data_IF_719625642196
#
_entry.id   IF_719625642196
#
_cell.length_a   1.000
_cell.length_b   1.000
_cell.length_c   1.000
_cell.angle_alpha   90.00
_cell.angle_beta   90.00
_cell.angle_gamma   90.00
#
_symmetry.space_group_name_H-M   'P 1'
#
loop_
_entity.id
_entity.type
_entity.pdbx_description
1 polymer ?
#
# COMPACT_ATOMS: atom_id res chain seq x y z
N UNK A 1 24.03 25.19 9.55
CA UNK A 1 23.49 24.74 8.26
C UNK A 1 22.18 23.56 9.34
N UNK A 2 20.99 23.21 9.10
CA UNK A 2 20.58 22.49 9.49
C UNK A 2 20.54 21.16 9.01
N UNK A 3 20.70 20.25 9.69
CA UNK A 3 20.41 18.96 9.23
C UNK A 3 19.62 18.32 8.81
N UNK A 4 19.51 17.46 7.90
CA UNK A 4 18.34 17.00 7.12
C UNK A 4 18.68 15.52 7.34
N UNK A 5 17.03 14.66 7.41
CA UNK A 5 16.99 13.15 7.71
C UNK A 5 16.49 12.69 6.81
N UNK A 6 17.91 12.69 5.84
CA UNK A 6 17.56 11.85 4.20
C UNK A 6 18.44 10.56 4.60
N UNK A 7 17.86 9.70 3.37
CA UNK A 7 18.38 8.57 2.48
C UNK A 7 18.93 8.82 0.82
N UNK A 8 19.55 8.45 1.10
CA UNK A 8 20.29 8.74 -0.68
C UNK A 8 20.44 7.22 -1.25
N UNK A 9 19.47 7.15 -2.51
CA UNK A 9 19.32 6.25 -3.11
C UNK A 9 20.02 6.03 -4.41
N UNK A 10 20.88 4.98 -5.07
CA UNK A 10 21.45 5.15 -5.93
C UNK A 10 20.92 4.26 -7.33
N UNK A 11 20.31 4.78 -8.45
CA UNK A 11 19.46 4.01 -9.28
C UNK A 11 20.29 4.17 -10.34
N UNK A 12 20.27 3.92 -11.67
CA UNK A 12 20.65 3.69 -12.72
C UNK A 12 20.63 4.86 -13.49
N UNK A 13 22.29 5.44 -13.34
CA UNK A 13 22.32 7.17 -13.82
C UNK A 13 21.31 8.10 -13.37
N UNK A 14 21.09 8.09 -11.95
CA UNK A 14 20.21 9.21 -10.70
C UNK A 14 20.53 8.66 -9.29
N UNK A 15 20.67 9.46 -8.87
CA UNK A 15 21.02 9.80 -7.36
C UNK A 15 19.33 10.47 -6.46
N UNK A 16 18.73 9.77 -5.74
CA UNK A 16 17.54 9.68 -5.56
C UNK A 16 17.47 10.18 -3.81
N UNK A 17 17.21 11.21 -3.39
CA UNK A 17 17.22 11.72 -1.80
C UNK A 17 16.09 11.98 -1.55
N UNK A 18 15.66 10.87 -0.34
CA UNK A 18 14.39 11.11 0.33
C UNK A 18 14.53 11.42 1.76
N UNK A 19 13.64 11.91 2.11
CA UNK A 19 13.60 11.89 3.46
C UNK A 19 13.21 10.26 4.32
N UNK A 20 14.22 10.42 5.22
CA UNK A 20 14.08 8.71 5.65
C UNK A 20 13.01 7.81 5.98
N UNK A 21 11.67 8.96 6.69
CA UNK A 21 10.35 8.40 7.29
C UNK A 21 9.86 8.41 5.95
N UNK A 22 9.45 8.72 4.43
CA UNK A 22 9.01 8.27 3.62
C UNK A 22 9.21 7.09 3.08
N UNK A 23 8.20 6.37 2.08
CA UNK A 23 8.20 5.79 1.54
C UNK A 23 6.75 5.51 0.75
N UNK A 24 6.79 4.85 -0.47
CA UNK A 24 5.88 4.82 -1.26
C UNK A 24 4.65 4.14 -0.38
N UNK A 25 4.80 3.16 0.41
CA UNK A 25 3.83 2.33 1.20
C UNK A 25 2.83 3.28 2.22
N UNK A 26 3.41 4.12 2.82
CA UNK A 26 2.62 5.06 3.18
C UNK A 26 1.70 5.95 2.84
N UNK A 27 2.83 6.05 1.11
CA UNK A 27 1.41 7.17 0.45
C UNK A 27 0.36 6.34 0.18
N UNK A 28 0.79 5.03 -0.06
CA UNK A 28 -0.61 4.05 -0.35
C UNK A 28 -1.87 4.43 0.79
N UNK A 29 -1.35 3.30 2.44
CA UNK A 29 -2.59 3.71 3.19
C UNK A 29 -2.79 5.37 3.34
N UNK A 30 -1.94 6.15 3.10
CA UNK A 30 -2.59 7.45 3.21
C UNK A 30 -4.16 7.99 2.23
N UNK A 31 -3.60 7.79 0.95
CA UNK A 31 -4.49 7.66 -0.15
C UNK A 31 -5.86 6.52 0.15
N UNK A 32 -5.50 5.60 0.43
CA UNK A 32 -7.12 4.07 0.44
C UNK A 32 -7.43 4.95 2.26
N UNK A 33 -6.85 5.20 2.99
CA UNK A 33 -7.86 5.86 4.21
C UNK A 33 -8.64 7.02 3.97
N UNK A 34 -7.90 8.27 3.24
CA UNK A 34 -8.27 9.35 2.74
C UNK A 34 -9.72 9.45 1.97
N UNK A 35 -9.36 8.45 1.00
CA UNK A 35 -10.23 7.53 0.05
C UNK A 35 -11.87 7.26 0.67
N UNK A 36 -11.66 6.70 2.11
CA UNK A 36 -12.50 6.25 2.84
C UNK A 36 -12.67 6.78 3.66
N UNK A 37 -12.22 7.96 4.01
CA UNK A 37 -12.82 8.88 4.84
C UNK A 37 -13.58 9.70 4.13
N UNK A 38 -13.23 10.31 2.85
CA UNK A 38 -14.40 11.27 1.79
C UNK A 38 -15.50 10.40 1.55
N UNK A 39 -15.61 9.36 1.26
CA UNK A 39 -16.99 8.72 1.10
C UNK A 39 -17.61 7.97 2.07
N UNK A 40 -17.95 8.85 3.40
CA UNK A 40 -18.55 8.52 4.31
C UNK A 40 -18.33 7.33 5.49
N UNK A 41 -16.83 6.62 5.19
CA UNK A 41 -16.67 5.37 5.30
C UNK A 41 -16.66 4.34 4.42
N UNK A 42 -17.26 4.81 3.29
CA UNK A 42 -17.37 3.79 2.16
C UNK A 42 -15.93 3.53 1.23
N UNK A 43 -15.56 3.21 1.58
CA UNK A 43 -13.55 2.64 0.61
C UNK A 43 -13.86 2.50 -0.70
N UNK A 44 -12.65 1.68 -1.38
CA UNK A 44 -12.73 1.47 -2.79
C UNK A 44 -13.34 0.04 -2.56
N UNK A 45 -13.84 -0.31 -3.33
CA UNK A 45 -14.11 -1.55 -3.79
C UNK A 45 -12.82 -2.47 -4.31
N UNK A 46 -12.55 -1.99 -5.35
CA UNK A 46 -11.12 -2.52 -6.35
C UNK A 46 -10.11 -1.77 -6.31
N UNK A 47 -8.87 -2.43 -6.17
CA UNK A 47 -7.41 -1.37 -5.90
C UNK A 47 -6.37 -3.04 -7.14
N UNK A 48 -5.46 -1.81 -8.05
CA UNK A 48 -5.09 -2.14 -8.91
C UNK A 48 -3.53 -1.50 -8.25
N UNK A 49 -2.17 -2.22 -8.12
CA UNK A 49 -1.40 -1.88 -7.56
C UNK A 49 -0.04 -2.32 -8.22
N UNK A 50 0.28 -1.42 -9.21
CA UNK A 50 1.71 -2.02 -9.89
C UNK A 50 2.92 -1.49 -10.01
N UNK A 51 4.21 -1.63 -9.84
CA UNK A 51 5.54 -1.09 -9.83
C UNK A 51 6.65 -2.38 -10.04
N UNK A 52 7.70 -1.64 -10.61
CA UNK A 52 8.74 -2.21 -11.72
C UNK A 52 10.18 -2.01 -10.51
N UNK A 53 10.16 -1.89 -9.89
CA UNK A 53 11.35 -1.11 -8.31
C UNK A 53 11.18 -2.04 -6.99
N UNK A 54 12.33 -1.60 -6.81
CA UNK A 54 12.66 -2.19 -5.43
C UNK A 54 11.98 -1.33 -4.24
N UNK A 55 11.53 -0.05 -4.55
CA UNK A 55 10.83 0.67 -3.87
C UNK A 55 9.58 0.31 -4.04
N UNK A 56 9.03 0.12 -4.77
CA UNK A 56 7.66 -0.53 -5.01
C UNK A 56 7.29 -1.98 -4.32
N UNK A 57 8.39 -2.25 -3.68
CA UNK A 57 8.18 -3.51 -2.35
C UNK A 57 7.00 -3.26 -1.11
N UNK A 58 7.51 -1.87 -0.96
CA UNK A 58 6.67 -1.41 0.12
C UNK A 58 5.13 -0.97 -0.13
N UNK A 59 4.64 -0.45 -0.86
CA UNK A 59 3.60 -0.82 -2.28
C UNK A 59 3.05 -2.01 -1.81
N UNK A 60 2.92 -2.57 -1.93
CA UNK A 60 2.72 -3.92 -2.40
C UNK A 60 2.08 -4.22 -0.89
N UNK A 61 3.20 -4.75 0.27
CA UNK A 61 3.28 -4.77 1.45
C UNK A 61 2.07 -4.29 2.07
N UNK A 62 1.52 -2.64 1.87
CA UNK A 62 1.08 -1.52 2.49
C UNK A 62 -0.32 -1.78 1.94
N UNK A 63 -0.07 -2.43 0.60
CA UNK A 63 -2.12 -2.48 0.16
C UNK A 63 -2.53 -3.64 0.81
N UNK A 64 -2.13 -4.92 0.94
CA UNK A 64 -2.40 -6.22 1.47
C UNK A 64 -2.41 -5.37 3.09
N UNK A 65 -1.77 -5.00 3.81
CA UNK A 65 -1.39 -4.46 5.24
C UNK A 65 -3.30 -3.88 5.65
N UNK A 66 -3.82 -2.45 4.25
CA UNK A 66 -4.68 -2.38 4.55
C UNK A 66 -5.98 -2.76 4.02
N UNK A 67 -6.17 -3.51 3.40
CA UNK A 67 -6.80 -5.17 3.03
C UNK A 67 -7.41 -5.93 3.96
N UNK A 68 -6.58 -6.28 5.07
CA UNK A 68 -6.46 -6.89 6.40
C UNK A 68 -6.77 -6.02 7.46
N UNK A 69 -6.50 -4.67 7.36
CA UNK A 69 -7.14 -3.90 8.72
C UNK A 69 -8.39 -3.23 8.11
N UNK A 70 -9.32 -3.61 7.18
CA UNK A 70 -10.14 -3.64 6.55
C UNK A 70 -11.33 -4.74 6.97
N UNK A 71 -10.67 -5.96 6.70
CA UNK A 71 -11.17 -7.44 6.73
C UNK A 71 -11.56 -7.94 8.36
N UNK A 72 -10.89 -7.01 9.50
CA UNK A 72 -11.04 -7.20 10.67
C UNK A 72 -11.82 -6.43 11.40
N UNK A 73 -13.02 -7.18 10.99
CA UNK A 73 -14.15 -6.69 12.18
C UNK A 73 -14.02 -7.65 13.28
N UNK A 74 -13.51 -6.80 14.05
CA UNK A 74 -13.36 -7.22 15.63
C UNK A 74 -13.94 -8.06 16.27
N UNK A 75 -14.72 -8.91 16.43
CA UNK A 75 -15.99 -9.84 16.42
C UNK A 75 -15.12 -10.85 16.32
N UNK A 76 -13.65 -11.37 16.23
CA UNK A 76 -12.78 -13.03 15.96
C UNK A 76 -11.86 -12.83 16.60
N UNK A 77 -11.44 -11.79 17.10
CA UNK A 77 -10.44 -11.87 18.56
C UNK A 77 -10.77 -12.15 19.61
N UNK A 78 -11.14 -13.27 20.18
CA UNK A 78 -11.67 -13.73 21.47
C UNK A 78 -10.32 -13.16 22.59
N UNK A 79 -10.62 -12.48 23.77
CA UNK A 79 -9.86 -12.18 24.28
C UNK A 79 -9.26 -13.18 24.90
N UNK A 80 -7.83 -13.43 24.78
CA UNK A 80 -6.89 -14.15 25.93
C UNK A 80 -7.64 -14.59 27.19
N UNK A 81 -7.58 -16.21 27.08
CA UNK A 81 -8.49 -16.63 28.65
C UNK A 81 -8.09 -16.14 29.51
N UNK A 82 -9.25 -15.61 31.02
CA UNK A 82 -9.03 -15.08 32.00
C UNK A 82 -7.91 -16.29 32.49
N UNK A 83 -6.49 -15.82 32.65
CA UNK A 83 -5.80 -16.42 33.73
C UNK A 83 -6.36 -16.25 34.73
N UNK A 84 -7.35 -17.35 35.43
CA UNK A 84 -7.91 -17.01 36.65
C UNK A 84 -6.92 -17.79 37.52
N UNK A 85 -5.88 -16.73 38.09
CA UNK A 85 -5.03 -16.78 39.03
C UNK A 85 -5.72 -17.18 40.40
N UNK A 86 -5.70 -18.27 40.81
CA UNK A 86 -6.38 -18.34 42.19
C UNK A 86 -5.49 -17.49 43.20
N UNK A 87 -6.55 -16.95 44.57
CA UNK A 87 -5.69 -17.04 45.53
C UNK A 87 -5.53 -15.57 46.22
N UNK A 88 -6.34 -14.77 46.82
CA UNK A 88 -6.04 -14.00 47.73
C UNK A 88 -5.65 -12.79 47.59
N UNK A 89 -6.75 -11.78 48.23
CA UNK A 89 -6.73 -10.54 48.87
C UNK A 89 -5.71 -9.66 48.29
N UNK A 90 -6.41 -8.13 48.60
CA UNK A 90 -5.89 -6.90 48.60
C UNK A 90 -5.90 -6.01 47.27
N UNK A 91 -6.78 -4.76 47.31
CA UNK A 91 -7.08 -4.01 46.47
C UNK A 91 -5.23 -3.16 46.49
N UNK A 92 -4.54 -2.95 45.53
CA UNK A 92 -4.07 -1.36 45.32
C UNK A 92 -4.05 -0.59 43.93
N UNK A 93 -4.44 0.84 44.42
CA UNK A 93 -3.95 2.13 43.29
C UNK A 93 -3.68 2.04 42.29
N UNK A 94 -4.77 2.85 41.45
CA UNK A 94 -4.41 3.59 40.80
C UNK A 94 -3.96 4.65 40.97
N UNK A 95 -2.31 4.61 39.90
CA UNK A 95 -1.70 6.22 39.86
C UNK A 95 -1.25 6.19 39.19
N UNK A 96 -1.44 7.00 37.89
CA UNK A 96 -0.16 8.05 37.49
C UNK A 96 0.74 7.23 36.49
N UNK A 97 1.30 8.64 34.93
CA UNK A 97 1.67 10.28 35.16
C UNK A 97 1.60 9.37 33.17
N UNK A 98 1.89 10.81 32.68
CA UNK A 98 1.85 11.91 31.47
C UNK A 98 3.30 11.70 30.52
N UNK A 99 2.82 12.12 29.62
CA UNK A 99 3.93 12.26 28.53
C UNK A 99 4.93 11.56 28.09
N UNK A 100 4.49 11.97 26.42
CA UNK A 100 5.82 11.87 25.71
C UNK A 100 4.58 12.61 24.44
N UNK A 101 5.12 13.37 23.81
CA UNK A 101 4.67 13.86 22.35
C UNK A 101 4.58 13.36 20.92
N UNK A 102 4.15 12.51 20.56
CA UNK A 102 4.00 11.96 19.11
C UNK A 102 2.56 12.79 18.61
N UNK A 103 2.77 13.19 17.48
CA UNK A 103 2.26 14.00 16.56
C UNK A 103 0.86 12.65 16.46
N UNK A 104 -0.59 12.76 17.33
CA UNK A 104 -1.80 12.15 16.98
C UNK A 104 -2.17 12.57 15.43
N UNK A 105 -1.50 11.62 14.45
CA UNK A 105 -2.51 11.42 13.39
C UNK A 105 -4.29 11.40 13.84
N UNK A 106 -4.99 11.96 13.64
CA UNK A 106 -6.50 11.58 14.52
C UNK A 106 -6.94 10.50 13.98
N UNK A 107 -6.59 9.22 14.24
CA UNK A 107 -7.12 7.73 13.60
C UNK A 107 -8.66 7.90 14.18
N UNK A 108 -9.31 8.60 13.71
CA UNK A 108 -10.63 8.48 13.63
C UNK A 108 -11.28 7.00 13.48
N UNK A 109 -11.68 5.99 14.73
CA UNK A 109 -12.19 4.64 14.13
C UNK A 109 -13.05 4.79 12.92
N UNK A 110 -12.93 4.28 11.91
CA UNK A 110 -13.81 3.80 10.67
C UNK A 110 -15.11 3.43 11.19
N UNK A 111 -16.00 3.81 11.20
CA UNK A 111 -17.10 3.57 12.22
C UNK A 111 -17.79 2.08 11.45
N UNK A 112 -17.74 1.20 12.51
CA UNK A 112 -18.36 0.16 12.49
C UNK A 112 -19.43 -0.41 11.72
N UNK A 113 -19.43 -0.74 10.72
CA UNK A 113 -20.59 -1.45 9.56
C UNK A 113 -21.62 -2.31 10.55
N UNK A 114 -22.45 -2.01 10.17
CA UNK A 114 -24.27 -2.96 11.22
C UNK A 114 -24.28 -3.94 9.93
N UNK A 115 -24.55 -5.30 10.30
CA UNK A 115 -24.13 -6.43 9.58
C UNK A 115 -25.69 -7.19 9.16
N UNK A 116 -25.64 -6.16 8.08
CA UNK A 116 -26.63 -6.40 7.34
C UNK A 116 -26.75 -5.92 5.97
N UNK A 117 -25.48 -6.13 5.41
CA UNK A 117 -25.10 -5.92 3.66
C UNK A 117 -24.02 -6.77 3.70
N UNK A 118 -24.66 -7.64 2.51
CA UNK A 118 -23.55 -8.48 1.69
C UNK A 118 -22.53 -7.92 1.57
N UNK A 119 -21.26 -8.38 2.17
CA UNK A 119 -19.95 -8.15 2.25
C UNK A 119 -19.31 -7.39 0.88
N UNK A 120 -19.07 -5.80 1.08
CA UNK A 120 -18.29 -5.15 0.32
C UNK A 120 -16.85 -5.98 0.34
N UNK A 121 -16.74 -6.62 -0.29
CA UNK A 121 -15.28 -7.39 -0.20
C UNK A 121 -14.44 -6.50 -0.88
N UNK A 122 -13.10 -5.88 -0.33
CA UNK A 122 -12.00 -5.45 -1.19
C UNK A 122 -11.17 -6.76 -2.36
N UNK A 123 -11.55 -6.11 -4.08
CA UNK A 123 -10.32 -6.64 -4.48
C UNK A 123 -9.19 -6.17 -4.76
N UNK A 124 -8.07 -6.42 -4.09
CA UNK A 124 -6.81 -6.45 -3.73
C UNK A 124 -6.42 -6.92 -4.83
N UNK A 125 -5.34 -6.09 -5.88
CA UNK A 125 -4.81 -6.64 -6.92
C UNK A 125 -3.08 -6.53 -6.89
N UNK A 126 -2.04 -6.99 -6.67
CA UNK A 126 -0.24 -6.50 -6.99
C UNK A 126 0.09 -7.01 -8.14
N UNK A 127 0.47 -6.15 -8.59
CA UNK A 127 1.51 -6.44 -9.80
C UNK A 127 2.98 -6.26 -10.00
N UNK A 128 4.35 -6.80 -10.03
CA UNK A 128 5.46 -6.29 -10.46
C UNK A 128 5.23 -6.10 -11.92
N UNK A 129 6.01 -5.22 -12.39
CA UNK A 129 6.45 -4.95 -13.70
C UNK A 129 8.15 -5.68 -13.91
N UNK A 130 7.65 -6.64 -14.81
CA UNK A 130 9.21 -7.63 -15.02
C UNK A 130 8.97 -8.81 -14.08
N UNK A 131 9.41 -9.87 -14.88
CA UNK A 131 9.42 -11.18 -13.46
C UNK A 131 10.92 -11.06 -12.76
N UNK A 132 10.47 -10.61 -11.41
CA UNK A 132 11.48 -10.53 -10.42
C UNK A 132 11.23 -11.33 -9.12
N UNK A 133 12.01 -12.01 -7.88
CA UNK A 133 11.45 -11.65 -6.60
C UNK A 133 10.96 -10.41 -5.78
N UNK A 134 9.55 -10.57 -5.45
CA UNK A 134 8.24 -9.29 -5.37
C UNK A 134 7.28 -9.97 -3.90
N UNK A 135 7.09 -8.54 -3.47
CA UNK A 135 6.12 -9.43 -2.43
C UNK A 135 4.31 -9.41 -3.47
N UNK A 136 4.60 -8.38 -4.11
CA UNK A 136 3.19 -8.56 -5.22
C UNK A 136 3.17 -9.77 -5.60
N UNK A 137 1.77 -10.11 -6.04
CA UNK A 137 0.96 -11.46 -6.00
C UNK A 137 0.92 -11.51 -7.57
N UNK A 138 1.24 -10.88 -8.60
CA UNK A 138 1.13 -11.06 -9.53
C UNK A 138 2.41 -10.62 -10.34
N UNK A 139 2.45 -10.55 -11.66
CA UNK A 139 3.60 -9.85 -12.83
C UNK A 139 3.22 -9.77 -14.00
N UNK A 140 3.39 -8.51 -14.56
CA UNK A 140 3.53 -8.23 -15.96
C UNK A 140 4.52 -8.53 -16.73
N UNK A 141 4.92 -8.29 -18.02
CA UNK A 141 6.57 -8.98 -18.35
C UNK A 141 7.36 -7.40 -18.34
N UNK A 142 6.25 -6.36 -19.01
CA UNK A 142 6.78 -4.93 -19.80
C UNK A 142 5.78 -3.97 -19.50
N UNK A 143 6.77 -2.81 -19.60
CA UNK A 143 5.66 -1.50 -19.64
C UNK A 143 4.46 -1.15 -20.26
N UNK A 144 4.67 -1.90 -21.61
CA UNK A 144 3.93 -2.07 -22.96
C UNK A 144 2.44 -3.32 -22.20
N UNK A 145 2.63 -4.60 -21.32
CA UNK A 145 1.45 -4.77 -21.23
C UNK A 145 1.30 -4.52 -19.96
N UNK A 146 1.65 -3.43 -19.58
CA UNK A 146 0.97 -2.53 -18.83
C UNK A 146 -0.34 -1.83 -19.06
N UNK A 147 0.08 -0.77 -20.12
CA UNK A 147 -0.85 -0.32 -20.97
C UNK A 147 -1.93 -0.92 -21.79
N UNK A 148 -1.29 -2.40 -22.51
CA UNK A 148 -2.75 -3.03 -22.72
C UNK A 148 -3.51 -3.39 -21.73
N UNK A 149 -3.05 -4.01 -20.50
CA UNK A 149 -4.09 -4.51 -19.52
C UNK A 149 -4.76 -2.81 -18.98
N UNK A 150 -3.99 -1.78 -19.21
CA UNK A 150 -5.06 -0.71 -18.69
C UNK A 150 -6.36 -0.20 -19.25
N UNK A 151 -5.71 -0.29 -20.87
CA UNK A 151 -6.99 -0.17 -22.04
C UNK A 151 -7.83 -0.96 -21.97
N UNK A 152 -7.48 -2.15 -21.78
CA UNK A 152 -8.25 -3.79 -21.55
C UNK A 152 -9.44 -3.81 -20.26
N UNK A 153 -9.04 -3.00 -19.18
CA UNK A 153 -9.76 -2.51 -17.99
C UNK A 153 -10.66 -1.33 -18.65
N UNK A 154 -10.36 -0.36 -19.12
CA UNK A 154 -11.15 0.55 -19.71
C UNK A 154 -12.37 0.17 -20.52
N UNK A 155 -12.45 -0.72 -21.26
CA UNK A 155 -13.43 -1.41 -22.07
C UNK A 155 -12.57 -1.21 -23.76
N UNK A 156 -11.84 -0.80 -23.97
CA UNK A 156 -11.45 -0.38 -24.93
C UNK A 156 -10.59 -1.81 -25.58
N UNK A 157 -10.51 -1.52 -27.26
CA UNK A 157 -10.10 -2.71 -28.34
C UNK A 157 -7.93 -2.03 -27.90
N UNK A 158 -7.37 -3.00 -26.99
CA UNK A 158 -5.83 -3.00 -26.60
C UNK A 158 -5.17 -2.95 -28.31
N UNK A 159 -5.67 -4.12 -29.21
CA UNK A 159 -4.98 -3.69 -30.51
C UNK A 159 -4.86 -3.15 -31.22
N UNK A 160 -5.84 -2.49 -30.95
CA UNK A 160 -6.10 -0.92 -32.46
C UNK A 160 -5.32 0.33 -31.31
N UNK A 161 -5.05 0.28 -30.19
CA UNK A 161 -4.61 1.69 -29.89
C UNK A 161 -3.07 1.77 -29.26
N UNK A 162 -2.58 0.11 -29.35
CA UNK A 162 -1.05 0.14 -29.13
C UNK A 162 -0.28 -0.87 -30.17
N UNK A 163 0.18 0.16 -31.50
CA UNK A 163 0.94 -1.16 -31.86
C UNK A 163 2.58 -1.79 -31.56
N UNK A 164 2.59 -2.47 -30.88
CA UNK A 164 3.66 -3.25 -30.43
C UNK A 164 5.32 -2.69 -31.19
N UNK A 165 6.35 -2.08 -30.75
CA UNK A 165 7.79 -1.63 -31.61
C UNK A 165 8.30 -3.05 -31.49
N UNK A 166 8.38 -3.25 -32.90
CA UNK A 166 9.51 -4.64 -33.35
C UNK A 166 10.58 -4.38 -32.33
N UNK A 167 11.01 -5.55 -32.01
CA UNK A 167 11.85 -5.67 -31.56
C UNK A 167 13.70 -5.94 -31.87
N UNK A 168 13.25 -5.99 -32.93
CA UNK A 168 14.85 -5.70 -33.79
C UNK A 168 15.06 -3.86 -34.22
N UNK A 169 16.00 -4.05 -32.78
CA UNK A 169 16.87 -2.71 -33.13
C UNK A 169 17.39 -1.99 -32.11
N UNK A 170 16.81 -2.28 -31.22
CA UNK A 170 16.88 -2.02 -29.50
C UNK A 170 18.27 -1.95 -29.34
N UNK A 171 19.29 -1.81 -29.64
CA UNK A 171 21.16 -2.33 -29.19
C UNK A 171 21.82 -1.03 -29.53
N UNK A 172 20.64 0.52 -29.95
CA UNK A 172 21.36 1.62 -30.01
C UNK A 172 20.31 3.05 -29.58
N UNK A 173 20.24 3.41 -28.68
CA UNK A 173 19.73 4.64 -28.30
C UNK A 173 19.26 4.99 -26.85
N UNK A 174 19.87 4.87 -25.73
CA UNK A 174 19.92 5.25 -24.55
C UNK A 174 20.29 6.75 -24.19
N UNK A 175 21.01 7.21 -25.23
CA UNK A 175 21.93 8.30 -24.86
C UNK A 175 21.02 9.99 -25.72
N UNK A 176 20.30 9.81 -26.42
CA UNK A 176 19.60 10.43 -26.80
C UNK A 176 18.19 11.12 -25.89
N UNK A 177 18.03 10.57 -24.79
CA UNK A 177 16.41 11.20 -24.03
C UNK A 177 17.02 12.03 -23.04
N UNK A 178 18.23 12.32 -22.92
CA UNK A 178 19.03 13.49 -21.61
C UNK A 178 19.84 14.37 -22.11
N UNK A 179 19.61 14.25 -23.85
CA UNK A 179 20.19 15.95 -24.32
C UNK A 179 19.64 17.10 -24.61
#
# INVERSE_FOLDING_TARGET
>A
MRAFDVRFVTLKGVIEVVPRILNKGLIVKKVLREVAARHGGDGVDFVLCMGDDISDEKMFTAAFSFASEMDEDVTSVLPSPDVSGGDGDGAILATGTEDSDVPMIDEQPLKSRTSDDDGNALYMFTASVGKKPTHASNYVNDAWDVGSLLISLSGGDAESALQRPSLEGAETDQAEFFA
#
